data_IF_449993460954
#
_entry.id   IF_449993460954
#
_cell.length_a   1.000
_cell.length_b   1.000
_cell.length_c   1.000
_cell.angle_alpha   90.00
_cell.angle_beta   90.00
_cell.angle_gamma   90.00
#
_symmetry.space_group_name_H-M   'P 1'
#
loop_
_entity.id
_entity.type
_entity.pdbx_description
1 polymer ?
#
# COMPACT_ATOMS: atom_id res chain seq x y z
N UNK A 1 19.14 -10.34 -1.95
CA UNK A 1 20.81 -10.13 -1.61
C UNK A 1 21.27 -9.68 -3.11
N UNK A 2 20.63 -9.65 -3.79
CA UNK A 2 21.69 -9.38 -5.38
C UNK A 2 22.21 -7.95 -5.11
N UNK A 3 23.49 -8.41 -5.73
CA UNK A 3 24.71 -7.48 -5.87
C UNK A 3 24.68 -6.19 -6.67
N UNK A 4 24.31 -6.66 -7.66
CA UNK A 4 23.97 -5.63 -8.71
C UNK A 4 23.33 -4.24 -8.23
N UNK A 5 21.93 -4.63 -7.22
CA UNK A 5 20.95 -3.74 -6.75
C UNK A 5 22.28 -2.92 -5.25
N UNK A 6 22.34 -4.06 -4.40
CA UNK A 6 22.76 -3.49 -2.86
C UNK A 6 24.37 -3.37 -2.62
N UNK A 7 25.05 -3.93 -3.70
CA UNK A 7 26.25 -3.91 -3.71
C UNK A 7 27.43 -4.94 -3.88
N UNK A 8 28.37 -4.89 -3.64
CA UNK A 8 29.47 -6.22 -3.84
C UNK A 8 29.45 -6.88 -2.40
N UNK A 9 29.87 -8.37 -2.84
CA UNK A 9 29.89 -8.96 -1.34
C UNK A 9 30.97 -8.35 -0.83
N UNK A 10 32.09 -8.15 -1.06
CA UNK A 10 33.76 -8.03 -0.62
C UNK A 10 33.76 -6.92 -0.88
N UNK A 11 34.24 -6.26 -0.13
CA UNK A 11 34.98 -4.62 -0.56
C UNK A 11 36.43 -4.88 -1.47
N UNK A 12 35.72 -3.98 -2.85
CA UNK A 12 36.49 -3.52 -3.58
C UNK A 12 36.49 -4.75 -5.02
N UNK A 13 35.71 -5.64 -4.67
CA UNK A 13 35.65 -7.07 -5.29
C UNK A 13 34.30 -6.92 -5.91
N UNK A 14 34.38 -7.21 -7.27
CA UNK A 14 32.69 -7.55 -8.41
C UNK A 14 32.64 -8.78 -7.86
N UNK A 15 31.73 -8.72 -8.31
CA UNK A 15 31.10 -10.68 -7.86
C UNK A 15 31.97 -11.42 -9.11
N UNK A 16 31.91 -11.59 -10.38
CA UNK A 16 32.75 -12.87 -11.18
C UNK A 16 34.37 -12.54 -11.16
N UNK A 17 35.07 -11.30 -10.30
CA UNK A 17 35.67 -11.57 -9.87
C UNK A 17 36.90 -10.51 -10.85
N UNK A 18 36.55 -9.94 -11.89
CA UNK A 18 37.28 -9.35 -13.07
C UNK A 18 38.10 -8.44 -12.41
N UNK A 19 37.18 -7.67 -11.23
CA UNK A 19 37.75 -6.64 -10.92
C UNK A 19 38.12 -6.89 -9.55
N UNK A 20 38.96 -6.46 -9.10
CA UNK A 20 39.56 -6.91 -7.48
C UNK A 20 40.56 -5.52 -7.07
N UNK A 21 40.15 -4.93 -5.80
CA UNK A 21 41.52 -3.90 -5.57
C UNK A 21 40.37 -2.63 -6.10
N UNK A 22 41.15 -1.65 -4.89
CA UNK A 22 40.85 -0.45 -4.80
C UNK A 22 41.12 0.57 -5.56
N UNK A 23 42.41 0.02 -6.83
CA UNK A 23 42.37 0.82 -8.14
C UNK A 23 41.70 1.07 -9.06
N UNK A 24 40.23 -0.26 -8.71
CA UNK A 24 39.45 -0.26 -9.78
C UNK A 24 37.98 0.79 -9.38
N UNK A 25 37.81 1.14 -7.95
CA UNK A 25 36.81 2.13 -7.24
C UNK A 25 36.09 2.63 -8.46
N UNK A 26 34.59 2.56 -7.99
CA UNK A 26 33.91 2.99 -8.65
C UNK A 26 33.63 2.48 -10.05
N UNK A 27 34.45 1.71 -10.60
CA UNK A 27 34.31 0.97 -11.64
C UNK A 27 32.53 -0.04 -11.47
N UNK A 28 31.96 -0.43 -12.54
CA UNK A 28 30.56 -1.13 -12.21
C UNK A 28 31.35 -2.15 -13.82
N UNK A 29 31.16 -3.33 -13.15
CA UNK A 29 31.68 -4.15 -14.01
C UNK A 29 30.77 -4.66 -14.65
N UNK A 30 31.24 -4.83 -16.29
CA UNK A 30 30.72 -5.07 -17.90
C UNK A 30 30.13 -6.39 -18.03
N UNK A 31 30.63 -7.33 -16.99
CA UNK A 31 30.29 -8.72 -17.06
C UNK A 31 29.41 -9.03 -15.86
N UNK A 32 29.08 -8.64 -14.61
CA UNK A 32 28.27 -8.93 -13.85
C UNK A 32 27.76 -7.55 -13.19
N UNK A 33 27.97 -6.84 -13.79
CA UNK A 33 27.12 -5.42 -13.33
C UNK A 33 27.05 -5.03 -11.96
N UNK A 34 28.48 -5.11 -11.23
CA UNK A 34 28.63 -4.81 -9.89
C UNK A 34 29.63 -4.31 -9.67
N UNK A 35 29.31 -2.89 -8.79
CA UNK A 35 30.19 -1.86 -8.48
C UNK A 35 30.82 -2.26 -7.68
N UNK A 36 32.38 -1.83 -7.74
CA UNK A 36 33.32 -2.10 -7.42
C UNK A 36 34.01 -0.96 -6.32
N UNK A 37 33.04 -1.56 -4.84
CA UNK A 37 32.87 -0.33 -3.71
C UNK A 37 33.48 -1.14 -2.47
N UNK A 38 32.54 -0.47 -1.08
CA UNK A 38 33.02 -0.98 0.12
C UNK A 38 31.71 -1.67 -0.06
N UNK A 39 31.80 -3.02 0.50
CA UNK A 39 30.35 -3.94 1.01
C UNK A 39 29.48 -3.23 2.07
N UNK A 40 30.15 -2.10 2.77
CA UNK A 40 29.26 -1.41 3.60
C UNK A 40 28.09 -1.19 3.25
N UNK A 41 27.91 -0.70 1.60
CA UNK A 41 26.81 -0.34 1.28
C UNK A 41 25.54 -1.15 1.42
N UNK A 42 25.63 -2.81 1.33
CA UNK A 42 24.80 -3.42 1.93
C UNK A 42 24.27 -3.44 3.02
N UNK A 43 24.10 -2.94 3.99
CA UNK A 43 23.99 -1.84 4.67
C UNK A 43 22.68 -0.62 4.91
N UNK A 44 22.94 -0.17 3.66
CA UNK A 44 22.80 1.39 3.45
C UNK A 44 21.78 1.28 2.54
N UNK A 45 21.46 0.99 1.12
CA UNK A 45 21.28 0.60 -0.21
C UNK A 45 20.12 -0.50 0.33
N UNK A 46 18.49 0.83 -0.11
CA UNK A 46 17.14 -0.04 -0.09
C UNK A 46 16.95 -0.03 -1.58
N UNK A 47 16.28 -1.28 -1.51
CA UNK A 47 15.90 -1.52 -2.97
C UNK A 47 14.30 -1.26 -2.85
N UNK A 48 13.23 -2.14 -3.88
CA UNK A 48 11.95 -1.98 -3.80
C UNK A 48 11.37 -2.98 -4.91
N UNK A 49 9.93 -3.59 -4.33
CA UNK A 49 9.27 -4.41 -5.00
C UNK A 49 8.15 -3.59 -6.03
N UNK A 50 7.62 -3.56 -7.06
CA UNK A 50 6.26 -3.52 -7.87
C UNK A 50 5.68 -4.42 -7.73
N UNK A 51 4.35 -4.04 -7.04
CA UNK A 51 3.42 -5.28 -6.91
C UNK A 51 2.60 -5.37 -8.02
N UNK A 52 2.10 -6.51 -8.78
CA UNK A 52 1.46 -6.95 -9.87
C UNK A 52 0.08 -5.78 -9.80
N UNK A 53 -0.47 -5.75 -8.78
CA UNK A 53 -1.67 -5.58 -8.14
C UNK A 53 -2.00 -4.29 -6.77
N UNK A 54 -2.05 -3.39 -6.47
CA UNK A 54 -2.43 -2.47 -5.94
C UNK A 54 -2.48 -3.77 -4.56
N UNK A 55 -2.28 -3.46 -3.18
CA UNK A 55 -2.85 -4.19 -2.48
C UNK A 55 -2.57 -3.55 -0.49
N UNK A 56 -3.77 -3.38 0.26
CA UNK A 56 -4.27 -2.46 1.15
C UNK A 56 -3.26 -3.16 2.48
N UNK A 57 -2.60 -2.03 2.84
CA UNK A 57 -1.16 -2.39 4.24
C UNK A 57 -2.71 -2.95 5.68
N UNK A 58 -2.31 -4.22 5.77
CA UNK A 58 -2.91 -4.57 6.69
C UNK A 58 -3.01 -3.39 8.22
N UNK A 59 -2.08 -2.78 8.55
CA UNK A 59 -2.10 -2.00 9.74
C UNK A 59 -3.21 -0.98 9.93
N UNK A 60 -3.75 -0.42 8.25
CA UNK A 60 -4.56 0.53 8.26
C UNK A 60 -6.03 -0.49 7.91
N UNK A 61 -6.33 -1.70 7.58
CA UNK A 61 -7.19 -2.13 7.51
C UNK A 61 -7.86 -2.74 8.48
N UNK A 62 -6.91 -3.54 9.01
CA UNK A 62 -7.67 -4.67 10.16
C UNK A 62 -7.00 -4.21 11.83
N UNK A 63 -6.55 -2.87 11.71
CA UNK A 63 -6.55 -2.06 13.27
C UNK A 63 -8.31 -1.72 13.57
N UNK A 64 -8.35 -1.63 14.41
CA UNK A 64 -9.96 -1.50 15.72
C UNK A 64 -9.61 0.13 15.77
N UNK A 65 -10.55 1.03 15.40
CA UNK A 65 -11.04 1.00 14.12
C UNK A 65 -10.28 0.92 13.06
N UNK A 66 -10.83 0.35 11.43
CA UNK A 66 -10.16 0.63 10.90
C UNK A 66 -10.27 1.74 10.31
N UNK A 67 -8.75 2.04 9.44
CA UNK A 67 -8.62 3.90 9.36
C UNK A 67 -8.99 4.40 8.15
N UNK A 68 -9.02 3.16 6.57
CA UNK A 68 -9.37 3.07 5.53
C UNK A 68 -10.75 3.65 5.61
N UNK A 69 -11.80 2.15 6.51
CA UNK A 69 -12.83 2.26 6.95
C UNK A 69 -14.04 3.14 7.35
N UNK A 70 -12.67 3.87 8.28
CA UNK A 70 -13.41 5.73 8.88
C UNK A 70 -13.44 6.67 7.82
N UNK A 71 -12.43 6.41 7.16
CA UNK A 71 -12.32 7.68 5.99
C UNK A 71 -13.50 7.20 4.80
N UNK A 72 -13.64 5.90 4.49
CA UNK A 72 -14.90 6.02 3.22
C UNK A 72 -16.17 5.80 4.36
N UNK A 73 -16.38 5.67 5.81
CA UNK A 73 -17.62 5.76 6.26
C UNK A 73 -18.50 3.66 6.18
N UNK A 74 -17.24 3.24 5.34
CA UNK A 74 -17.50 1.64 5.24
C UNK A 74 -17.11 0.63 6.64
N UNK A 75 -18.03 -0.81 7.09
CA UNK A 75 -17.43 -1.31 7.94
C UNK A 75 -16.42 -2.08 7.06
N UNK A 76 -15.46 -2.81 7.79
CA UNK A 76 -14.56 -3.52 7.43
C UNK A 76 -15.13 -4.42 7.03
N UNK A 77 -16.13 -5.60 7.02
CA UNK A 77 -16.74 -6.47 6.90
C UNK A 77 -16.91 -5.95 5.03
N UNK A 78 -17.79 -4.93 4.75
CA UNK A 78 -17.77 -4.63 3.49
C UNK A 78 -16.91 -4.20 2.81
N UNK A 79 -15.00 -3.51 2.75
CA UNK A 79 -13.94 -3.36 2.42
C UNK A 79 -13.20 -4.70 2.48
N UNK A 80 -13.54 -5.83 3.36
CA UNK A 80 -12.59 -6.89 3.06
C UNK A 80 -13.64 -7.51 1.52
N UNK A 81 -15.13 -7.48 1.58
CA UNK A 81 -15.71 -8.18 0.45
C UNK A 81 -15.18 -7.55 -0.92
N UNK A 82 -14.69 -6.11 -0.68
CA UNK A 82 -14.48 -5.81 -1.92
C UNK A 82 -12.86 -5.64 -2.29
N UNK A 83 -12.06 -5.97 -1.42
CA UNK A 83 -10.86 -6.62 -1.45
C UNK A 83 -10.45 -7.93 -2.08
N UNK A 84 -11.47 -8.53 -1.81
CA UNK A 84 -11.11 -9.77 -1.80
C UNK A 84 -11.71 -10.65 -3.14
N UNK A 85 -12.45 -9.65 -3.97
CA UNK A 85 -12.98 -9.60 -5.11
C UNK A 85 -14.47 -10.46 -5.15
N UNK A 86 -14.99 -10.32 -4.05
CA UNK A 86 -16.32 -10.65 -3.80
C UNK A 86 -17.40 -10.10 -4.41
N UNK A 87 -17.11 -8.63 -3.91
CA UNK A 87 -18.34 -7.58 -4.53
C UNK A 87 -17.24 -6.28 -5.10
N UNK A 88 -18.36 -5.63 -6.05
CA UNK A 88 -17.94 -4.43 -6.59
C UNK A 88 -18.51 -3.40 -5.75
N UNK A 89 -17.31 -2.68 -5.71
CA UNK A 89 -17.68 -0.84 -5.15
C UNK A 89 -18.33 -0.04 -6.05
N UNK A 90 -19.39 0.80 -5.79
CA UNK A 90 -19.37 1.96 -6.43
C UNK A 90 -18.43 3.24 -6.12
N UNK A 91 -18.47 3.86 -7.57
CA UNK A 91 -16.61 5.28 -7.34
C UNK A 91 -17.68 6.14 -7.70
N UNK A 92 -18.59 6.33 -8.60
CA UNK A 92 -19.21 7.07 -9.39
C UNK A 92 -20.45 6.74 -9.43
N UNK A 93 -21.34 7.01 -9.27
CA UNK A 93 -23.42 6.32 -9.25
C UNK A 93 -23.51 7.59 -10.31
N UNK A 94 -22.74 8.27 -10.90
CA UNK A 94 -23.15 9.22 -12.11
C UNK A 94 -24.92 9.43 -11.76
N UNK A 95 -25.63 9.61 -12.88
CA UNK A 95 -27.14 9.40 -12.90
C UNK A 95 -28.04 8.46 -12.91
N UNK A 96 -27.76 7.28 -11.77
CA UNK A 96 -28.32 6.53 -11.87
C UNK A 96 -28.75 6.69 -10.34
N UNK A 97 -29.76 5.75 -9.98
CA UNK A 97 -29.98 5.58 -8.98
C UNK A 97 -29.15 4.82 -7.30
N UNK A 98 -28.16 4.27 -7.82
CA UNK A 98 -26.98 4.14 -6.81
C UNK A 98 -26.11 4.97 -6.06
N UNK A 99 -25.80 4.79 -4.88
CA UNK A 99 -25.28 5.18 -4.37
C UNK A 99 -24.13 5.35 -4.00
N UNK A 100 -22.86 6.16 -3.91
CA UNK A 100 -21.27 6.30 -3.89
C UNK A 100 -21.43 5.40 -2.39
N UNK A 101 -20.31 4.61 -2.75
CA UNK A 101 -19.92 3.44 -1.78
C UNK A 101 -20.54 2.62 -1.47
N UNK A 102 -21.45 2.13 -2.03
CA UNK A 102 -22.42 1.01 -2.25
C UNK A 102 -21.76 -0.23 -2.45
N UNK A 103 -21.81 -1.57 -1.97
CA UNK A 103 -21.06 -2.53 -2.41
C UNK A 103 -22.60 -3.52 -3.24
N UNK A 104 -22.22 -3.92 -4.70
CA UNK A 104 -23.13 -4.84 -5.74
C UNK A 104 -22.23 -5.93 -5.57
N UNK A 105 -23.43 -7.25 -5.68
CA UNK A 105 -22.63 -8.52 -5.96
C UNK A 105 -22.53 -8.54 -7.70
N UNK A 106 -21.76 -9.42 -8.07
CA UNK A 106 -21.25 -9.91 -9.33
C UNK A 106 -22.50 -9.59 -10.17
N UNK A 107 -23.79 -10.19 -9.86
CA UNK A 107 -25.08 -10.18 -10.68
C UNK A 107 -25.54 -8.96 -10.54
N UNK A 108 -26.12 -8.36 -9.31
CA UNK A 108 -26.47 -6.71 -9.32
C UNK A 108 -25.36 -5.65 -10.06
N UNK A 109 -24.13 -6.37 -9.78
CA UNK A 109 -23.58 -5.40 -10.94
C UNK A 109 -23.78 -5.52 -12.29
N UNK A 110 -23.84 -6.58 -13.28
CA UNK A 110 -24.28 -7.00 -14.36
C UNK A 110 -25.60 -6.63 -14.78
N UNK A 111 -26.58 -6.65 -14.03
CA UNK A 111 -28.03 -5.67 -14.10
C UNK A 111 -27.84 -4.56 -14.05
N UNK A 112 -27.38 -3.79 -13.47
CA UNK A 112 -27.51 -2.77 -13.47
C UNK A 112 -27.00 -1.61 -14.60
N UNK A 113 -25.44 -2.92 -15.15
CA UNK A 113 -25.22 -2.38 -16.33
C UNK A 113 -25.68 -2.33 -17.83
N UNK A 114 -26.45 -3.75 -17.66
CA UNK A 114 -27.61 -3.64 -18.42
C UNK A 114 -28.45 -2.72 -18.83
N UNK A 115 -29.26 -2.23 -17.67
CA UNK A 115 -30.00 -1.50 -17.24
C UNK A 115 -29.76 0.06 -17.25
N UNK A 116 -28.20 0.24 -17.00
CA UNK A 116 -28.03 2.11 -17.18
C UNK A 116 -27.04 2.17 -18.30
N UNK A 117 -26.44 1.28 -18.47
CA UNK A 117 -25.42 1.12 -20.08
C UNK A 117 -24.16 1.34 -19.13
N UNK A 118 -23.74 0.65 -19.91
CA UNK A 118 -21.73 0.25 -19.13
C UNK A 118 -21.07 1.99 -18.86
N UNK A 119 -21.35 3.44 -19.36
CA UNK A 119 -20.50 4.07 -19.42
C UNK A 119 -21.49 5.22 -18.11
N UNK A 120 -23.05 5.09 -17.71
CA UNK A 120 -23.67 5.21 -16.61
C UNK A 120 -23.35 5.52 -15.35
N UNK A 121 -22.34 4.74 -14.54
CA UNK A 121 -21.82 4.95 -13.91
C UNK A 121 -20.17 3.89 -13.42
N UNK A 122 -19.51 4.28 -12.53
CA UNK A 122 -17.95 3.79 -12.38
C UNK A 122 -18.12 2.63 -11.03
N UNK A 123 -17.94 1.76 -11.29
CA UNK A 123 -17.78 0.98 -10.16
C UNK A 123 -16.46 0.17 -10.49
N UNK A 124 -15.84 -0.26 -9.40
CA UNK A 124 -14.31 -1.10 -9.64
C UNK A 124 -14.61 -2.40 -8.11
N UNK A 125 -13.27 -2.99 -8.47
CA UNK A 125 -13.15 -4.41 -7.27
C UNK A 125 -12.00 -4.51 -6.92
N UNK A 126 -11.62 -4.69 -5.62
CA UNK A 126 -10.09 -5.22 -5.14
C UNK A 126 -9.61 -4.03 -4.94
N UNK A 127 -8.14 -3.38 -3.99
CA UNK A 127 -7.35 -2.99 -3.55
C UNK A 127 -7.32 -1.58 -4.66
N UNK A 128 -7.11 -1.23 -6.12
CA UNK A 128 -7.14 -0.77 -7.03
C UNK A 128 -8.47 0.42 -6.69
N UNK A 129 -9.81 0.02 -6.85
CA UNK A 129 -11.21 0.40 -6.17
C UNK A 129 -11.05 1.29 -5.08
N UNK A 130 -10.83 0.59 -4.31
CA UNK A 130 -10.28 1.37 -2.39
C UNK A 130 -9.34 2.40 -3.02
N UNK A 131 -8.10 2.58 -3.68
CA UNK A 131 -6.95 3.37 -3.83
C UNK A 131 -7.97 4.63 -4.14
N UNK A 132 -8.80 4.03 -5.72
CA UNK A 132 -9.08 5.41 -6.60
C UNK A 132 -10.60 6.41 -5.83
N UNK A 133 -11.43 5.29 -4.56
CA UNK A 133 -12.06 5.97 -4.07
C UNK A 133 -11.41 6.87 -2.39
N UNK A 134 -10.51 6.13 -2.13
CA UNK A 134 -8.77 6.81 -1.27
C UNK A 134 -8.91 8.19 -1.54
N UNK A 135 -8.15 8.41 -3.19
CA UNK A 135 -7.76 9.40 -3.51
C UNK A 135 -9.08 10.62 -3.97
N UNK A 136 -9.97 10.46 -4.27
CA UNK A 136 -11.15 11.12 -4.51
C UNK A 136 -11.55 12.16 -3.59
N UNK A 137 -11.38 11.68 -1.93
CA UNK A 137 -11.34 12.21 -0.73
C UNK A 137 -10.96 13.48 -0.66
N UNK A 138 -11.94 14.44 -1.10
CA UNK A 138 -11.43 16.02 -0.46
C UNK A 138 -11.62 15.85 1.07
N UNK A 139 -10.45 16.02 1.91
CA UNK A 139 -10.25 15.82 3.10
C UNK A 139 -10.47 17.34 4.04
N UNK A 140 -10.78 18.63 2.91
CA UNK A 140 -10.89 20.40 3.66
C UNK A 140 -12.63 19.72 3.62
N UNK A 141 -13.25 19.79 2.73
CA UNK A 141 -14.72 19.91 2.73
C UNK A 141 -15.11 18.54 3.48
N UNK A 142 -14.78 17.57 3.47
CA UNK A 142 -15.02 16.29 4.79
C UNK A 142 -15.07 17.04 6.42
N UNK A 143 -14.16 17.38 6.33
CA UNK A 143 -13.64 18.18 7.70
C UNK A 143 -14.96 19.36 8.03
N UNK A 144 -15.29 19.87 7.02
CA UNK A 144 -16.30 21.27 7.60
C UNK A 144 -17.67 20.86 7.20
N UNK A 145 -18.19 19.16 6.42
CA UNK A 145 -19.32 18.99 6.66
C UNK A 145 -19.40 18.11 8.07
N UNK A 146 -18.30 17.36 8.42
CA UNK A 146 -18.60 16.67 9.56
C UNK A 146 -18.39 17.82 10.76
N UNK A 147 -17.79 18.84 10.72
CA UNK A 147 -18.05 19.70 11.84
C UNK A 147 -19.70 20.03 12.31
N UNK A 148 -20.06 20.81 10.95
CA UNK A 148 -21.16 20.77 10.95
C UNK A 148 -22.90 19.77 11.21
N UNK A 149 -22.44 18.60 10.80
CA UNK A 149 -22.76 17.30 11.46
C UNK A 149 -23.09 17.55 12.68
N UNK A 150 -21.44 17.45 13.34
CA UNK A 150 -21.06 17.68 15.16
C UNK A 150 -22.04 18.28 15.60
N UNK A 151 -22.01 19.77 15.14
CA UNK A 151 -22.82 20.71 15.61
C UNK A 151 -24.43 20.78 15.80
N UNK A 152 -24.79 19.83 14.64
CA UNK A 152 -26.63 19.02 14.81
C UNK A 152 -26.71 18.20 15.63
N UNK A 153 -25.92 17.01 15.23
CA UNK A 153 -26.14 15.87 16.21
C UNK A 153 -26.35 15.85 18.14
N UNK A 154 -27.32 15.28 18.19
CA UNK A 154 -28.14 15.18 19.48
C UNK A 154 -27.93 14.10 19.90
N UNK A 155 -27.45 12.42 19.12
CA UNK A 155 -26.96 11.40 19.44
C UNK A 155 -25.60 10.97 19.89
N UNK A 156 -25.01 10.59 20.72
CA UNK A 156 -23.86 10.25 21.78
C UNK A 156 -22.98 9.60 20.83
N UNK A 157 -23.87 8.55 19.97
CA UNK A 157 -22.88 7.37 19.26
C UNK A 157 -22.63 8.01 18.63
N UNK A 158 -23.20 8.81 17.26
CA UNK A 158 -22.59 9.27 16.22
C UNK A 158 -21.80 10.28 16.71
N UNK A 159 -21.99 11.20 17.80
CA UNK A 159 -20.98 11.91 18.37
C UNK A 159 -19.94 11.99 18.23
N UNK A 160 -19.22 10.05 18.64
CA UNK A 160 -18.20 9.62 18.97
C UNK A 160 -17.81 8.88 17.57
N UNK A 161 -18.42 8.47 16.67
CA UNK A 161 -17.79 7.74 15.29
C UNK A 161 -17.72 9.42 14.90
N UNK A 162 -18.42 10.46 14.39
CA UNK A 162 -17.85 12.04 14.53
C UNK A 162 -16.62 12.27 14.46
N UNK A 163 -16.20 12.36 15.63
CA UNK A 163 -15.10 12.63 16.71
C UNK A 163 -14.08 12.46 16.04
N UNK A 164 -14.05 10.63 16.33
CA UNK A 164 -13.19 9.81 15.49
C UNK A 164 -12.90 9.81 13.97
N UNK A 165 -13.73 10.21 12.96
CA UNK A 165 -12.97 10.21 11.88
C UNK A 165 -12.62 11.73 11.60
N UNK A 166 -13.15 12.54 12.43
CA UNK A 166 -12.72 14.21 11.74
C UNK A 166 -11.11 14.39 12.62
N UNK A 167 -11.12 13.63 13.67
CA UNK A 167 -9.58 13.78 14.15
C UNK A 167 -8.27 12.89 13.29
N UNK A 168 -8.44 11.89 12.52
CA UNK A 168 -8.38 11.00 11.59
C UNK A 168 -8.21 12.44 10.28
N UNK A 169 -8.98 12.70 10.00
CA UNK A 169 -9.15 14.24 8.88
C UNK A 169 -7.75 14.86 9.24
N UNK A 170 -8.01 15.23 10.30
CA UNK A 170 -7.26 15.95 10.85
C UNK A 170 -5.89 16.02 10.79
N UNK A 171 -5.54 14.61 11.19
CA UNK A 171 -4.12 13.93 11.16
C UNK A 171 -3.68 14.30 10.47
N UNK A 172 -4.59 13.43 9.06
CA UNK A 172 -3.91 13.73 7.44
C UNK A 172 -3.51 14.82 6.94
N UNK A 173 -4.64 15.64 7.66
CA UNK A 173 -4.69 17.47 6.99
C UNK A 173 -3.03 17.78 7.60
N UNK A 174 -2.79 17.44 8.83
CA UNK A 174 -1.43 18.35 9.60
C UNK A 174 -0.15 17.71 9.13
N UNK A 175 -0.25 16.18 8.64
CA UNK A 175 0.99 15.67 8.36
C UNK A 175 1.54 15.52 7.36
N UNK A 176 0.66 16.08 5.88
CA UNK A 176 0.34 16.08 4.53
C UNK A 176 0.30 14.94 4.12
N UNK A 177 0.25 13.75 4.19
CA UNK A 177 -0.07 12.28 4.01
C UNK A 177 -1.00 12.43 3.34
N UNK A 178 -1.57 11.72 2.58
CA UNK A 178 -2.53 11.22 1.33
C UNK A 178 -3.15 9.97 1.76
N UNK A 179 -4.39 9.93 1.73
CA UNK A 179 -5.15 8.50 2.45
C UNK A 179 -4.86 7.74 0.99
N UNK A 180 -4.45 7.64 0.10
CA UNK A 180 -4.59 6.65 -1.14
C UNK A 180 -3.41 5.86 -0.90
N UNK A 181 -2.52 6.49 0.12
CA UNK A 181 -0.63 5.70 0.19
C UNK A 181 -1.26 4.94 1.33
N UNK A 182 -2.41 4.70 1.73
CA UNK A 182 -2.75 3.15 2.58
C UNK A 182 -3.07 1.53 1.78
N UNK A 183 -2.75 2.50 0.66
CA UNK A 183 -2.79 1.17 -0.54
C UNK A 183 -1.49 1.02 -0.94
N UNK A 184 -0.58 -0.02 -1.18
CA UNK A 184 0.35 0.20 -1.37
C UNK A 184 0.80 -0.23 -2.94
N UNK A 185 1.17 -0.15 -3.77
CA UNK A 185 1.63 -0.08 -5.18
C UNK A 185 3.18 -0.31 -5.04
N UNK A 186 3.85 0.01 -4.35
CA UNK A 186 5.13 -0.31 -4.34
C UNK A 186 5.44 -0.98 -2.79
N UNK A 187 6.73 -1.93 -2.52
CA UNK A 187 6.65 -1.89 -0.92
C UNK A 187 8.33 -2.01 -1.21
N UNK A 188 8.88 -1.15 -0.34
CA UNK A 188 10.38 -0.90 -0.20
C UNK A 188 11.04 -2.30 0.78
N UNK A 189 12.61 -2.43 0.19
CA UNK A 189 13.42 -3.80 0.62
C UNK A 189 14.62 -3.34 1.26
N UNK A 190 14.06 -3.47 2.51
CA UNK A 190 15.60 -3.26 3.64
C UNK A 190 17.07 -3.57 3.24
N UNK A 191 17.72 -2.94 3.09
CA UNK A 191 19.21 -3.55 2.99
C UNK A 191 19.52 -4.82 3.52
N UNK A 192 20.25 -6.13 2.61
CA UNK A 192 20.32 -7.34 2.97
C UNK A 192 20.85 -7.87 4.30
N UNK A 193 21.78 -6.47 4.59
CA UNK A 193 22.63 -7.04 5.84
C UNK A 193 21.49 -6.90 7.51
N UNK A 194 20.80 -6.36 7.05
CA UNK A 194 19.74 -5.50 7.90
C UNK A 194 18.67 -7.06 8.46
N UNK A 195 18.68 -8.04 6.99
CA UNK A 195 17.76 -9.76 7.18
C UNK A 195 18.64 -10.59 6.46
N UNK A 196 19.89 -11.23 7.36
CA UNK A 196 20.57 -11.72 6.80
C UNK A 196 20.35 -13.00 6.78
N UNK A 197 20.81 -13.64 5.78
CA UNK A 197 21.15 -15.18 6.44
C UNK A 197 22.35 -16.04 6.38
N UNK A 198 21.88 -16.62 7.67
CA UNK A 198 23.18 -16.85 8.66
C UNK A 198 23.47 -18.12 8.60
N UNK A 199 24.44 -18.63 8.02
CA UNK A 199 25.34 -20.20 7.87
C UNK A 199 24.86 -21.03 9.58
N UNK A 200 24.09 -22.11 9.49
CA UNK A 200 24.11 -22.78 10.64
C UNK A 200 24.77 -24.16 10.49
N UNK A 201 25.70 -24.70 11.77
CA UNK A 201 25.99 -26.33 11.81
C UNK A 201 25.23 -27.17 10.83
N UNK A 202 25.69 -28.15 9.86
CA UNK A 202 24.80 -28.86 9.96
C UNK A 202 23.96 -28.62 8.19
N UNK A 203 24.90 -27.40 7.90
CA UNK A 203 24.37 -26.89 6.04
C UNK A 203 22.70 -25.92 6.12
N UNK A 204 22.24 -25.90 7.39
CA UNK A 204 21.15 -25.19 7.31
C UNK A 204 21.59 -23.60 7.49
N UNK A 205 20.28 -22.99 7.18
CA UNK A 205 20.59 -21.47 7.26
C UNK A 205 19.47 -20.70 8.51
N UNK A 206 19.83 -20.21 9.25
CA UNK A 206 18.77 -19.62 9.65
C UNK A 206 18.35 -17.89 8.93
N UNK A 207 17.16 -17.61 8.81
CA UNK A 207 16.95 -16.63 8.06
C UNK A 207 16.22 -15.39 9.03
N UNK A 208 15.84 -14.24 8.44
CA UNK A 208 15.11 -13.20 9.05
C UNK A 208 13.60 -13.35 8.50
N UNK A 209 12.19 -13.52 9.08
CA UNK A 209 10.82 -13.76 8.53
C UNK A 209 10.76 -12.65 7.29
N UNK A 210 11.40 -11.70 7.43
CA UNK A 210 11.56 -10.22 6.14
C UNK A 210 11.75 -11.16 4.83
N UNK A 211 12.43 -12.02 4.86
CA UNK A 211 12.90 -12.81 3.61
C UNK A 211 11.83 -13.63 3.18
N UNK A 212 10.79 -13.99 3.99
CA UNK A 212 10.17 -14.79 3.63
C UNK A 212 9.09 -13.93 2.56
N UNK A 213 8.71 -13.03 3.68
CA UNK A 213 8.12 -11.95 3.23
C UNK A 213 8.19 -11.08 2.11
N UNK A 214 9.63 -11.20 1.47
CA UNK A 214 9.86 -10.64 0.31
C UNK A 214 9.73 -11.81 -0.55
N UNK A 215 9.53 -12.91 -0.19
CA UNK A 215 9.73 -14.25 -2.02
C UNK A 215 8.38 -14.18 -2.04
#
# INVERSE_FOLDING_TARGET
FCARIFGPIKDYECLCGKYKRMKFKGIVCEKCGVEVIKSSVRRERMGHIELAAPAAHIWFLKSLPSRIGLLLDMTLKELERVLYFEQYIVIDPGLTPLEENQTLTEEAYYEARDEYGDDAFTAGIGAEAVRDMLSKIDLGSDREFLREELAETNSEAKRKKIVKRLKLIETFMGSGNRPEWMILEVIPVIPPELRPLVPLDGGRFATSDLNDLYR
#
